data_IF_082871285460
#
_entry.id   IF_082871285460
#
_cell.length_a   1.000
_cell.length_b   1.000
_cell.length_c   1.000
_cell.angle_alpha   90.00
_cell.angle_beta   90.00
_cell.angle_gamma   90.00
#
_symmetry.space_group_name_H-M   'P 1'
#
loop_
_entity.id
_entity.type
_entity.pdbx_description
1 polymer ?
#
# COMPACT_ATOMS: atom_id res chain seq x y z
N UNK A 1 21.18 8.33 44.68
CA UNK A 1 21.00 9.30 43.84
C UNK A 1 22.04 10.73 43.87
N UNK A 2 22.29 10.58 42.36
CA UNK A 2 23.75 10.85 41.74
C UNK A 2 23.20 12.98 41.82
N UNK A 3 23.75 13.80 42.86
CA UNK A 3 23.14 15.16 42.98
C UNK A 3 23.73 15.71 41.86
N UNK A 4 23.25 15.20 40.39
CA UNK A 4 23.91 16.01 39.21
C UNK A 4 22.80 17.28 38.83
N UNK A 5 23.69 18.32 38.22
CA UNK A 5 23.21 19.53 38.67
C UNK A 5 22.13 19.39 37.41
N UNK A 6 20.81 19.87 37.73
CA UNK A 6 19.16 20.14 37.06
C UNK A 6 19.62 20.61 35.52
N UNK A 7 19.67 19.83 34.66
CA UNK A 7 19.53 20.54 33.39
C UNK A 7 18.60 20.75 33.16
N UNK A 8 18.43 22.09 32.68
CA UNK A 8 17.49 22.99 32.24
C UNK A 8 17.45 23.45 30.77
N UNK A 9 16.37 23.03 29.96
CA UNK A 9 15.77 23.25 29.03
C UNK A 9 16.52 24.76 28.37
N UNK A 10 16.28 25.38 29.50
CA UNK A 10 16.10 27.28 29.75
C UNK A 10 17.76 27.75 29.37
N UNK A 11 18.47 26.90 29.98
CA UNK A 11 20.08 27.21 29.59
C UNK A 11 20.62 26.67 28.17
N UNK A 12 19.85 25.95 27.51
CA UNK A 12 20.19 25.91 25.91
C UNK A 12 20.25 26.74 25.01
N UNK A 13 21.47 27.09 24.13
CA UNK A 13 20.76 27.92 23.22
C UNK A 13 20.70 27.65 21.69
N UNK A 14 19.41 28.06 21.55
CA UNK A 14 18.74 27.59 20.31
C UNK A 14 18.76 28.10 19.29
N UNK A 15 20.61 29.43 19.29
CA UNK A 15 21.08 29.65 17.97
C UNK A 15 21.99 28.63 17.81
N UNK A 16 21.87 27.81 18.54
CA UNK A 16 22.91 26.79 17.83
C UNK A 16 22.53 25.72 17.38
N UNK A 17 22.95 24.85 16.27
CA UNK A 17 22.94 24.17 15.25
C UNK A 17 22.39 22.64 16.37
N UNK A 18 21.55 21.71 15.90
CA UNK A 18 20.83 20.83 16.37
C UNK A 18 22.01 19.74 17.09
N UNK A 19 22.87 19.38 15.97
CA UNK A 19 24.14 18.70 16.26
C UNK A 19 25.25 19.23 17.40
N UNK A 20 24.96 20.12 17.27
CA UNK A 20 26.33 21.09 18.34
C UNK A 20 25.45 20.67 20.16
N UNK A 21 24.06 21.15 19.82
CA UNK A 21 23.78 20.86 20.87
C UNK A 21 23.12 19.64 21.39
N UNK A 22 22.73 18.26 20.53
CA UNK A 22 23.12 16.90 21.14
C UNK A 22 24.79 17.15 21.24
N UNK A 23 25.53 17.44 20.85
CA UNK A 23 26.61 17.16 21.06
C UNK A 23 27.17 17.58 22.91
N UNK A 24 26.57 18.71 22.53
CA UNK A 24 26.88 19.06 24.35
C UNK A 24 26.22 18.63 25.19
N UNK A 25 24.72 18.11 24.87
CA UNK A 25 24.24 17.29 25.85
C UNK A 25 25.14 16.00 26.14
N UNK A 26 25.23 15.41 25.18
CA UNK A 26 26.60 14.26 25.40
C UNK A 26 27.39 14.47 26.30
N UNK A 27 28.25 15.10 25.76
CA UNK A 27 29.48 15.57 26.83
C UNK A 27 29.25 16.36 28.30
N UNK A 28 27.75 16.79 28.47
CA UNK A 28 27.93 17.22 29.77
C UNK A 28 27.08 16.51 30.80
N UNK A 29 26.36 15.02 30.47
CA UNK A 29 25.74 14.58 31.14
C UNK A 29 26.55 12.89 31.67
N UNK A 30 27.77 13.20 32.49
CA UNK A 30 28.20 11.75 32.92
C UNK A 30 27.24 10.55 33.83
N UNK A 31 27.14 9.57 32.88
CA UNK A 31 26.45 7.99 33.34
C UNK A 31 25.49 8.48 33.72
N UNK A 32 24.04 9.52 33.18
CA UNK A 32 23.11 9.22 33.65
C UNK A 32 22.74 8.13 32.25
N UNK A 33 21.83 7.27 32.61
CA UNK A 33 21.02 6.67 31.20
C UNK A 33 19.81 7.83 30.40
N UNK A 34 21.03 8.36 29.63
CA UNK A 34 20.52 9.30 28.60
C UNK A 34 19.10 9.11 28.09
N UNK A 35 18.45 7.89 28.21
CA UNK A 35 17.49 7.06 28.29
C UNK A 35 16.58 7.97 29.51
N UNK A 36 16.58 7.80 30.56
CA UNK A 36 15.83 8.97 31.62
C UNK A 36 16.02 10.35 31.07
N UNK A 37 17.15 11.23 30.78
CA UNK A 37 17.11 12.40 30.56
C UNK A 37 16.01 12.77 28.96
N UNK A 38 16.01 11.87 28.50
CA UNK A 38 15.34 12.02 27.67
C UNK A 38 13.75 11.74 28.00
N UNK A 39 13.40 10.79 28.71
CA UNK A 39 12.40 10.13 29.21
C UNK A 39 11.78 11.65 29.86
N UNK A 40 12.46 12.34 31.10
CA UNK A 40 12.17 13.21 32.18
C UNK A 40 12.21 14.51 31.60
N UNK A 41 13.01 14.58 30.81
CA UNK A 41 13.22 16.31 30.34
C UNK A 41 13.05 16.48 29.10
N UNK A 42 13.07 16.03 28.28
CA UNK A 42 13.31 16.45 26.81
C UNK A 42 11.51 15.35 26.18
N UNK A 43 10.58 14.53 26.61
CA UNK A 43 9.56 13.89 26.19
C UNK A 43 8.58 15.63 27.00
N UNK A 44 8.53 16.02 28.33
CA UNK A 44 7.38 16.72 28.75
C UNK A 44 7.63 18.09 27.63
N UNK A 45 8.83 18.67 27.55
CA UNK A 45 8.80 19.78 26.46
C UNK A 45 8.79 19.34 25.70
N UNK A 46 8.94 18.40 24.66
CA UNK A 46 7.86 17.62 23.63
C UNK A 46 6.72 18.18 23.84
N UNK A 47 5.70 17.96 24.28
CA UNK A 47 4.43 17.05 24.83
C UNK A 47 4.09 18.39 25.04
N UNK A 48 4.65 19.59 25.38
CA UNK A 48 3.90 20.42 26.10
C UNK A 48 3.19 21.46 25.16
N UNK A 49 2.60 22.04 25.04
CA UNK A 49 2.07 23.19 24.01
C UNK A 49 2.41 24.80 24.69
N UNK A 50 2.42 24.77 25.73
CA UNK A 50 3.36 26.18 25.88
C UNK A 50 5.01 26.23 25.89
N UNK A 51 5.64 25.07 25.38
CA UNK A 51 6.85 25.50 24.88
C UNK A 51 6.84 25.86 24.18
N UNK A 52 7.83 26.76 23.70
CA UNK A 52 8.04 27.44 22.52
C UNK A 52 8.73 26.25 21.15
N UNK A 53 8.13 26.47 20.09
CA UNK A 53 8.41 25.64 18.60
C UNK A 53 9.80 25.17 18.79
N UNK A 54 11.07 26.38 18.83
CA UNK A 54 12.10 25.94 18.94
C UNK A 54 12.47 24.66 19.95
N UNK A 55 12.07 24.88 20.91
CA UNK A 55 12.53 23.98 22.36
C UNK A 55 11.98 22.51 22.03
N UNK A 56 10.65 22.31 21.43
CA UNK A 56 10.28 21.00 20.55
C UNK A 56 10.93 20.73 19.70
N UNK A 57 11.46 21.29 18.60
CA UNK A 57 12.51 20.82 17.84
C UNK A 57 13.51 20.22 18.53
N UNK A 58 14.33 20.99 19.52
CA UNK A 58 15.34 20.64 20.26
C UNK A 58 15.27 19.05 20.99
N UNK A 59 14.00 19.25 21.62
CA UNK A 59 13.70 18.41 22.01
C UNK A 59 13.14 16.87 20.96
N UNK A 60 12.84 16.93 20.25
CA UNK A 60 12.36 16.14 19.49
C UNK A 60 13.57 15.68 18.60
N UNK A 61 14.47 16.15 18.17
CA UNK A 61 15.98 16.11 17.37
C UNK A 61 16.54 15.01 18.84
N UNK A 62 16.77 15.94 19.70
CA UNK A 62 17.49 14.99 21.22
C UNK A 62 16.98 14.07 21.66
N UNK A 63 15.48 13.49 21.24
CA UNK A 63 14.94 12.85 21.80
C UNK A 63 15.28 11.52 20.52
N UNK A 64 15.55 11.83 19.14
CA UNK A 64 15.56 11.09 17.95
C UNK A 64 17.04 10.46 17.95
N UNK A 65 17.79 11.20 18.08
CA UNK A 65 19.11 11.20 17.16
C UNK A 65 20.32 10.55 17.52
N UNK A 66 19.87 9.63 18.54
CA UNK A 66 21.01 9.17 19.62
C UNK A 66 20.51 7.61 19.32
N UNK A 67 19.46 7.08 18.71
CA UNK A 67 18.83 5.88 18.09
C UNK A 67 18.83 5.63 16.75
N UNK A 68 19.62 6.93 16.02
CA UNK A 68 19.73 7.08 14.52
C UNK A 68 20.60 5.74 14.15
N UNK A 69 21.88 5.41 15.10
CA UNK A 69 22.64 4.47 14.45
C UNK A 69 21.95 2.69 14.64
N UNK A 70 20.84 3.07 15.07
CA UNK A 70 20.14 1.54 15.75
C UNK A 70 18.97 1.04 14.38
N UNK A 71 19.57 2.44 13.11
CA UNK A 71 17.75 2.34 11.94
C UNK A 71 18.16 1.13 11.27
N UNK A 72 18.83 0.29 11.50
CA UNK A 72 18.37 -0.82 10.88
C UNK A 72 17.03 -1.74 11.44
N UNK A 73 16.48 -1.75 12.76
CA UNK A 73 15.66 -1.78 13.25
C UNK A 73 14.72 -0.60 14.08
N UNK A 74 13.76 -0.18 13.22
CA UNK A 74 13.05 1.34 13.79
C UNK A 74 12.10 0.55 14.93
N UNK A 75 12.09 -0.55 15.10
CA UNK A 75 11.27 -1.88 16.66
C UNK A 75 12.30 -0.78 17.98
N UNK A 76 13.62 -0.70 17.77
CA UNK A 76 14.62 0.05 18.89
C UNK A 76 14.40 1.43 19.07
N UNK A 77 13.67 2.26 18.51
CA UNK A 77 13.43 3.93 18.49
C UNK A 77 12.42 3.77 20.04
N UNK A 78 12.89 3.88 21.25
CA UNK A 78 11.57 3.81 22.30
C UNK A 78 10.98 5.17 22.03
N UNK A 79 11.03 6.29 21.31
CA UNK A 79 10.53 7.76 21.24
C UNK A 79 10.05 7.78 19.80
N UNK A 80 10.04 6.90 18.75
CA UNK A 80 9.41 7.08 17.51
C UNK A 80 7.87 6.88 17.58
N UNK A 81 7.26 6.72 18.16
CA UNK A 81 6.07 6.18 18.54
C UNK A 81 5.23 7.58 18.99
N UNK A 82 5.90 7.87 19.89
CA UNK A 82 5.83 9.57 20.24
C UNK A 82 5.54 10.23 19.24
N UNK A 83 6.59 10.44 18.45
CA UNK A 83 7.08 11.67 17.16
C UNK A 83 6.12 11.27 16.24
N UNK A 84 5.83 10.19 15.49
CA UNK A 84 4.75 9.85 15.18
C UNK A 84 2.91 10.21 15.80
N UNK A 85 2.95 10.17 16.97
CA UNK A 85 1.83 10.58 17.57
C UNK A 85 1.32 12.21 17.92
N UNK A 86 2.76 12.89 18.30
CA UNK A 86 2.70 14.31 17.74
C UNK A 86 2.86 14.78 16.69
N UNK A 87 2.70 14.26 15.53
CA UNK A 87 2.54 14.63 14.21
C UNK A 87 1.44 14.90 14.05
N UNK A 88 0.56 14.46 14.41
CA UNK A 88 -0.81 14.85 14.05
C UNK A 88 -0.78 16.35 14.54
N UNK A 89 -0.32 16.24 16.11
CA UNK A 89 -1.21 17.68 17.03
C UNK A 89 -0.29 18.66 16.61
N UNK A 90 0.92 18.85 15.72
CA UNK A 90 1.22 19.70 14.85
C UNK A 90 0.43 20.18 13.38
N UNK A 91 -0.21 20.42 13.50
CA UNK A 91 -1.52 21.33 12.62
C UNK A 91 -0.39 22.02 11.85
N UNK A 92 -0.54 22.52 10.52
CA UNK A 92 0.07 22.98 9.80
C UNK A 92 -0.18 24.66 10.20
N UNK A 93 -1.23 25.36 10.97
CA UNK A 93 -1.25 26.24 11.11
C UNK A 93 -0.78 26.99 12.69
N UNK A 94 -0.14 25.81 13.46
CA UNK A 94 0.41 26.26 14.84
C UNK A 94 2.38 26.12 15.11
N UNK A 95 2.14 25.47 14.11
CA UNK A 95 3.75 24.82 14.24
C UNK A 95 4.35 24.17 12.74
N UNK A 96 4.60 25.31 11.61
CA UNK A 96 4.68 24.33 10.72
C UNK A 96 6.43 24.13 10.52
N UNK A 97 7.51 24.46 11.48
CA UNK A 97 8.68 24.21 11.57
C UNK A 97 9.13 22.59 12.34
N UNK A 98 8.28 22.67 13.68
CA UNK A 98 8.26 21.63 14.17
C UNK A 98 7.78 20.44 13.63
N UNK A 99 6.65 20.53 12.51
CA UNK A 99 6.23 19.84 11.94
C UNK A 99 7.17 19.04 11.02
N UNK A 100 7.96 19.95 10.19
CA UNK A 100 8.76 20.06 8.79
C UNK A 100 9.91 18.60 9.42
N UNK A 101 10.22 19.29 11.28
CA UNK A 101 11.45 18.50 11.60
C UNK A 101 10.98 17.04 12.16
N UNK A 102 10.00 17.48 12.51
CA UNK A 102 9.42 15.96 13.05
C UNK A 102 9.38 15.19 12.13
N UNK A 103 8.94 15.12 10.14
CA UNK A 103 8.78 14.39 9.50
C UNK A 103 10.05 14.11 8.65
N UNK A 104 11.10 15.07 8.65
CA UNK A 104 12.78 14.63 8.46
C UNK A 104 12.88 14.07 9.65
N UNK A 105 12.55 13.83 10.73
CA UNK A 105 13.22 12.84 11.69
C UNK A 105 12.51 11.68 11.70
N UNK A 106 11.62 11.25 11.49
CA UNK A 106 10.63 10.32 11.05
C UNK A 106 10.76 9.61 10.03
N UNK A 107 11.25 10.35 8.50
CA UNK A 107 10.96 10.00 7.72
C UNK A 107 12.15 10.21 6.56
N UNK A 108 13.03 11.21 7.22
CA UNK A 108 14.19 11.39 6.26
C UNK A 108 14.79 10.90 6.19
N UNK A 109 15.29 11.34 4.42
CA UNK A 109 16.81 10.78 4.51
C UNK A 109 17.98 11.21 5.17
N UNK A 110 19.00 10.46 4.88
CA UNK A 110 20.14 11.02 5.77
C UNK A 110 20.68 12.57 5.47
N UNK A 111 20.50 12.40 3.96
CA UNK A 111 21.24 14.17 3.94
C UNK A 111 19.97 15.08 4.01
N UNK A 112 18.56 14.87 4.15
CA UNK A 112 17.83 15.84 4.77
C UNK A 112 17.84 15.62 6.49
N UNK A 113 18.23 14.85 7.04
CA UNK A 113 18.91 14.53 8.71
C UNK A 113 20.04 15.20 8.63
N UNK A 114 21.06 15.12 8.13
CA UNK A 114 22.24 16.00 8.17
C UNK A 114 22.11 17.40 8.13
N UNK A 115 21.20 18.18 7.06
CA UNK A 115 20.41 19.17 6.54
C UNK A 115 20.17 19.91 8.29
N UNK A 116 19.00 19.46 8.60
CA UNK A 116 18.22 19.45 9.88
C UNK A 116 19.40 19.27 11.26
N UNK A 117 20.21 19.14 10.89
CA UNK A 117 21.08 18.66 12.23
C UNK A 117 22.16 19.85 12.20
N UNK A 118 22.49 20.43 11.04
CA UNK A 118 23.21 21.37 10.90
C UNK A 118 22.65 22.80 11.02
N UNK A 119 21.12 22.94 11.06
CA UNK A 119 20.47 24.01 11.47
C UNK A 119 19.95 24.19 12.65
N UNK A 120 20.03 25.10 13.59
CA UNK A 120 19.54 25.74 14.42
C UNK A 120 17.97 25.91 14.80
N UNK A 121 17.46 24.92 15.91
CA UNK A 121 16.14 25.36 16.14
C UNK A 121 14.88 26.62 15.79
N UNK A 122 16.46 27.90 16.12
CA UNK A 122 15.51 29.37 15.65
C UNK A 122 15.20 29.74 14.41
N UNK A 123 16.57 29.13 13.50
CA UNK A 123 16.39 29.37 12.09
C UNK A 123 15.53 28.65 10.87
N UNK A 124 15.48 26.67 11.94
CA UNK A 124 13.82 26.27 11.19
C UNK A 124 13.25 26.87 11.72
N UNK A 125 12.67 28.02 12.70
CA UNK A 125 11.63 28.40 13.24
C UNK A 125 10.98 29.87 11.98
N UNK A 126 12.72 30.34 12.02
CA UNK A 126 12.49 31.81 10.97
C UNK A 126 12.17 31.53 9.44
N UNK A 127 12.93 30.46 9.02
CA UNK A 127 13.43 29.81 7.40
C UNK A 127 11.46 29.61 6.83
N UNK A 128 10.63 29.24 7.58
CA UNK A 128 9.22 28.24 7.31
C UNK A 128 8.62 29.97 7.91
N UNK A 129 8.62 30.87 8.63
CA UNK A 129 8.11 32.49 8.35
C UNK A 129 8.02 32.88 7.30
N UNK A 130 9.39 32.90 6.68
CA UNK A 130 9.05 33.86 5.14
C UNK A 130 8.07 33.14 4.14
N UNK A 131 7.22 32.12 4.43
CA UNK A 131 6.26 31.62 3.39
C UNK A 131 6.60 31.14 2.45
N UNK A 132 7.90 30.05 2.23
CA UNK A 132 8.20 29.17 1.27
C UNK A 132 7.52 27.90 2.19
N UNK A 133 6.55 27.97 2.09
CA UNK A 133 5.98 26.73 2.76
C UNK A 133 6.79 25.41 2.45
N UNK A 134 7.26 24.78 3.22
CA UNK A 134 7.80 23.54 2.60
C UNK A 134 6.55 22.06 3.19
N UNK A 135 5.16 22.58 2.68
CA UNK A 135 4.09 21.69 2.70
C UNK A 135 4.14 20.90 1.64
N UNK A 136 5.23 21.27 0.21
CA UNK A 136 5.81 20.38 -0.46
C UNK A 136 6.83 18.97 -0.15
N UNK A 137 7.42 18.81 1.07
CA UNK A 137 8.52 17.87 1.15
C UNK A 137 7.66 16.71 1.38
N UNK A 138 6.80 16.70 2.28
CA UNK A 138 5.97 15.26 2.05
C UNK A 138 5.34 14.95 1.40
N UNK A 139 4.85 15.68 0.32
CA UNK A 139 3.59 15.43 -1.00
C UNK A 139 4.30 14.80 -1.71
N UNK A 140 5.66 15.56 -2.15
CA UNK A 140 6.64 15.45 -3.24
C UNK A 140 7.40 14.48 -2.86
N UNK A 141 7.79 13.70 -1.52
CA UNK A 141 8.79 12.58 -1.26
C UNK A 141 7.76 11.47 -1.08
N UNK A 142 6.15 11.18 -0.83
CA UNK A 142 5.31 10.24 -1.22
C UNK A 142 5.02 10.70 -2.76
N UNK A 143 5.05 11.31 -3.47
CA UNK A 143 5.29 11.35 -5.01
C UNK A 143 6.44 11.01 -5.49
N UNK A 144 7.62 11.10 -4.69
CA UNK A 144 8.59 10.40 -5.34
C UNK A 144 8.97 9.20 -5.40
N UNK A 145 8.73 8.14 -4.16
CA UNK A 145 8.38 7.19 -3.83
C UNK A 145 7.11 6.34 -4.64
N UNK A 146 6.21 6.87 -4.94
CA UNK A 146 5.31 6.50 -5.46
C UNK A 146 5.80 5.92 -6.91
N UNK A 147 6.54 7.26 -7.67
CA UNK A 147 7.56 7.24 -8.98
C UNK A 147 8.49 5.93 -8.46
N UNK A 148 8.90 6.07 -7.53
CA UNK A 148 10.08 5.35 -7.37
C UNK A 148 9.41 3.93 -7.69
N UNK A 149 8.50 3.49 -6.90
CA UNK A 149 7.37 2.30 -6.91
C UNK A 149 7.07 1.69 -7.96
N UNK A 150 7.08 2.61 -9.15
CA UNK A 150 6.73 2.00 -10.54
C UNK A 150 7.91 1.42 -11.28
N UNK A 151 9.23 2.01 -10.67
CA UNK A 151 10.29 1.70 -11.70
C UNK A 151 11.08 0.32 -11.49
N UNK A 152 10.74 0.34 -9.62
CA UNK A 152 12.15 -0.51 -9.06
C UNK A 152 11.39 -0.58 -7.72
N UNK A 153 11.73 -2.02 -7.26
CA UNK A 153 11.29 -2.67 -5.42
C UNK A 153 11.74 -1.34 -4.45
N UNK A 154 10.55 -0.72 -4.28
CA UNK A 154 11.18 0.00 -3.02
C UNK A 154 12.24 -0.31 -1.92
N UNK A 155 12.80 -0.34 -0.83
CA UNK A 155 13.88 -0.84 -0.19
C UNK A 155 12.55 -1.14 1.32
N UNK A 156 13.14 -1.88 2.15
CA UNK A 156 11.80 -2.29 2.95
C UNK A 156 11.53 -0.57 4.34
N UNK A 157 12.51 0.06 4.22
CA UNK A 157 12.30 1.42 4.91
C UNK A 157 11.51 2.50 4.23
N UNK A 158 11.40 2.41 2.71
CA UNK A 158 10.70 3.36 1.97
C UNK A 158 9.38 2.40 1.72
N UNK A 159 9.41 1.09 2.13
CA UNK A 159 7.76 0.39 1.81
C UNK A 159 6.97 0.86 3.16
N UNK A 160 7.77 0.46 4.12
CA UNK A 160 7.60 0.62 5.68
C UNK A 160 6.71 2.37 5.98
N UNK A 161 7.37 3.41 5.29
CA UNK A 161 7.47 4.51 5.48
C UNK A 161 5.94 4.78 4.34
N UNK A 162 6.00 4.54 3.15
CA UNK A 162 4.84 4.76 2.10
C UNK A 162 3.27 3.92 3.00
N UNK A 163 3.36 2.34 3.05
CA UNK A 163 2.52 2.38 3.70
C UNK A 163 1.80 2.54 5.27
N UNK A 164 2.54 3.28 5.77
CA UNK A 164 1.84 3.95 7.33
C UNK A 164 1.86 5.28 6.94
N UNK A 165 2.24 5.93 5.66
CA UNK A 165 1.56 7.22 5.34
C UNK A 165 0.07 6.80 4.08
N UNK A 166 0.12 6.12 3.75
CA UNK A 166 -1.34 4.96 3.07
C UNK A 166 -2.13 4.85 3.78
N UNK A 167 -1.99 4.90 5.42
CA UNK A 167 -2.93 4.09 6.36
C UNK A 167 -2.77 2.74 6.46
N UNK A 168 -1.92 2.17 6.86
CA UNK A 168 -2.29 0.82 6.68
C UNK A 168 -3.19 -0.12 7.57
N UNK A 169 -3.58 -1.05 7.46
CA UNK A 169 -5.07 -1.49 8.45
C UNK A 169 -4.40 -1.88 9.82
N UNK A 170 -3.11 -1.91 10.08
CA UNK A 170 -2.56 -2.39 11.05
C UNK A 170 -2.16 -0.56 11.37
N UNK A 171 -2.17 0.79 11.06
CA UNK A 171 -1.70 1.67 11.63
C UNK A 171 -2.27 2.08 12.45
N UNK A 172 -1.40 2.13 13.90
CA UNK A 172 -1.71 3.06 15.11
C UNK A 172 -2.85 4.39 15.21
N UNK A 173 -3.34 4.55 16.13
CA UNK A 173 -4.46 6.24 16.15
C UNK A 173 -3.77 7.41 15.41
N UNK A 174 -2.33 7.18 15.89
CA UNK A 174 -1.94 8.44 15.55
C UNK A 174 -1.45 8.66 13.95
N UNK A 175 -1.17 7.26 12.72
CA UNK A 175 -1.33 7.27 11.93
C UNK A 175 -2.51 7.00 10.66
N UNK A 176 -3.47 6.68 11.70
CA UNK A 176 -5.16 7.27 10.95
C UNK A 176 -5.17 8.56 11.15
N UNK A 177 -5.03 9.32 11.92
CA UNK A 177 -5.07 10.52 12.12
C UNK A 177 -3.97 11.58 11.19
N UNK A 178 -2.84 11.21 10.99
CA UNK A 178 -2.34 11.83 9.87
C UNK A 178 -3.06 11.32 8.53
N UNK A 179 -3.48 9.75 8.16
CA UNK A 179 -4.05 9.60 6.86
C UNK A 179 -5.42 10.39 6.54
N UNK A 180 -6.15 11.05 7.53
CA UNK A 180 -7.25 11.69 7.83
C UNK A 180 -7.46 13.26 7.07
N UNK A 181 -5.38 13.47 7.16
CA UNK A 181 -5.36 15.09 6.93
C UNK A 181 -4.41 15.13 5.79
N UNK A 182 -4.41 13.95 4.78
CA UNK A 182 -4.21 14.12 3.71
C UNK A 182 -5.14 14.81 2.86
N UNK A 183 -5.15 15.21 1.75
CA UNK A 183 -6.40 16.54 1.25
C UNK A 183 -7.15 15.04 0.53
N UNK A 184 -8.08 15.10 0.03
CA UNK A 184 -9.46 14.56 -0.01
C UNK A 184 -8.87 13.83 -1.70
N UNK A 185 -8.75 12.36 -2.32
CA UNK A 185 -8.33 12.57 -3.99
C UNK A 185 -7.06 12.86 -3.76
N UNK A 186 -6.13 12.87 -2.73
CA UNK A 186 -4.44 13.34 -3.26
C UNK A 186 -3.69 12.06 -3.91
N UNK A 187 -4.18 10.66 -3.49
CA UNK A 187 -3.42 9.59 -4.13
C UNK A 187 -4.07 9.44 -5.77
N UNK A 188 -4.99 9.52 -6.51
CA UNK A 188 -6.01 9.65 -7.08
C UNK A 188 -5.62 10.74 -8.34
N UNK A 189 -5.04 11.90 -7.89
CA UNK A 189 -4.49 12.71 -8.53
C UNK A 189 -3.07 12.72 -8.44
N UNK A 190 -2.03 11.85 -7.77
CA UNK A 190 -0.67 11.37 -8.06
C UNK A 190 -0.66 10.27 -8.87
N UNK A 191 -1.33 9.34 -8.61
CA UNK A 191 -1.76 7.98 -9.97
C UNK A 191 -2.28 7.87 -10.83
N UNK A 192 -2.25 7.31 -11.86
CA UNK A 192 -2.75 6.52 -13.15
C UNK A 192 -3.22 5.30 -12.84
N UNK A 193 -3.78 4.25 -13.53
CA UNK A 193 -4.10 3.11 -13.29
C UNK A 193 -3.11 2.39 -13.43
N UNK A 194 -2.07 3.20 -14.58
CA UNK A 194 -0.95 2.25 -15.54
C UNK A 194 0.16 2.35 -13.93
N UNK A 195 0.16 2.81 -13.69
CA UNK A 195 1.09 3.44 -12.46
C UNK A 195 1.38 2.54 -11.14
N UNK A 196 -0.26 2.24 -11.30
CA UNK A 196 -1.08 0.76 -10.06
C UNK A 196 -0.42 -0.59 -10.42
N UNK A 197 -0.33 -0.86 -11.87
CA UNK A 197 -0.11 -1.98 -12.37
C UNK A 197 1.12 -2.25 -11.96
N UNK A 198 2.13 -1.16 -12.89
CA UNK A 198 3.63 -1.03 -12.69
C UNK A 198 4.01 -1.11 -11.14
N UNK A 199 3.35 -0.17 -10.09
CA UNK A 199 3.75 -0.71 -8.39
C UNK A 199 3.63 -1.83 -8.54
N UNK A 200 2.32 -2.73 -8.75
CA UNK A 200 2.18 -3.98 -8.43
C UNK A 200 3.23 -4.96 -8.88
N UNK A 201 3.60 -5.39 -9.84
CA UNK A 201 4.32 -5.77 -10.56
C UNK A 201 6.15 -5.43 -9.55
N UNK A 202 6.41 -4.37 -9.02
CA UNK A 202 7.19 -4.30 -8.14
C UNK A 202 7.37 -4.44 -6.31
N UNK A 203 5.88 -4.13 -6.16
CA UNK A 203 5.72 -3.57 -4.52
C UNK A 203 4.38 -4.20 -4.41
N UNK A 204 3.63 -5.76 -4.35
CA UNK A 204 3.08 -6.19 -4.15
C UNK A 204 2.04 -5.31 -2.51
N UNK A 205 2.82 -5.42 -1.46
CA UNK A 205 2.36 -4.76 -0.22
C UNK A 205 2.09 -3.54 -0.08
N UNK A 206 2.59 -2.58 -1.41
CA UNK A 206 2.48 -1.02 -1.65
C UNK A 206 1.02 -0.65 -2.68
N UNK A 207 1.31 -1.46 -3.49
CA UNK A 207 -0.17 -1.53 -4.21
C UNK A 207 -0.99 -1.96 -3.16
N UNK A 208 -1.42 -2.69 -2.34
CA UNK A 208 -2.53 -3.37 -2.01
C UNK A 208 -3.03 -2.10 -0.75
N UNK A 209 -1.62 -1.34 -0.42
CA UNK A 209 -1.89 0.33 0.60
C UNK A 209 -2.41 1.15 -0.25
N UNK A 210 -2.08 0.75 -1.47
CA UNK A 210 -2.30 1.54 -2.62
C UNK A 210 -4.07 1.79 -2.94
N UNK A 211 -3.96 0.86 -3.55
CA UNK A 211 -5.89 0.05 -3.55
C UNK A 211 -6.60 0.68 -2.22
N UNK A 212 -6.22 0.21 -0.90
CA UNK A 212 -6.91 0.11 0.12
C UNK A 212 -7.38 1.71 0.30
N UNK A 213 -6.06 2.53 0.23
CA UNK A 213 -6.43 4.13 0.26
C UNK A 213 -7.26 5.13 -0.76
N UNK A 214 -6.78 4.16 -2.09
CA UNK A 214 -8.26 4.64 -2.73
C UNK A 214 -9.15 4.44 -2.83
N UNK A 215 -9.45 3.12 -2.16
CA UNK A 215 -11.36 3.00 -1.55
C UNK A 215 -11.80 3.71 -0.89
N UNK A 216 -11.47 4.11 0.43
CA UNK A 216 -10.93 4.95 1.56
C UNK A 216 -11.15 6.17 0.94
N UNK A 217 -10.47 7.10 -0.12
CA UNK A 217 -10.77 8.33 -0.67
C UNK A 217 -12.33 8.26 -1.38
N UNK A 218 -12.35 7.08 -2.08
CA UNK A 218 -13.78 7.55 -2.72
C UNK A 218 -14.81 7.36 -1.58
N UNK A 219 -15.06 6.31 -0.90
CA UNK A 219 -16.13 6.36 0.48
C UNK A 219 -15.96 7.75 1.03
N UNK A 220 -15.02 8.49 1.51
CA UNK A 220 -15.16 10.05 2.07
C UNK A 220 -15.26 11.18 0.91
N UNK A 221 -14.93 11.09 -0.42
CA UNK A 221 -15.39 11.91 -1.38
C UNK A 221 -17.01 11.76 -1.47
N UNK A 222 -17.40 10.55 -1.47
CA UNK A 222 -19.16 10.40 -1.46
C UNK A 222 -19.76 11.68 -0.27
N UNK A 223 -19.04 11.70 0.85
CA UNK A 223 -19.73 12.92 1.63
C UNK A 223 -19.35 14.52 1.66
N UNK A 224 -18.38 14.56 0.32
CA UNK A 224 -18.26 16.03 0.19
C UNK A 224 -18.41 16.66 -1.34
N UNK A 225 -19.60 17.54 -1.20
CA UNK A 225 -20.66 17.80 -2.15
C UNK A 225 -19.55 18.34 -3.19
N UNK A 226 -18.71 18.04 -4.10
CA UNK A 226 -17.89 18.67 -5.24
C UNK A 226 -16.98 17.44 -5.94
N UNK A 227 -16.74 16.35 -5.16
CA UNK A 227 -15.59 15.71 -5.72
C UNK A 227 -15.81 14.62 -6.38
N UNK A 228 -15.43 14.61 -7.80
CA UNK A 228 -15.69 13.18 -8.96
C UNK A 228 -14.94 12.10 -8.58
N UNK A 229 -14.13 11.96 -7.35
CA UNK A 229 -13.27 10.53 -6.97
C UNK A 229 -14.58 9.72 -6.28
N UNK A 230 -15.36 8.72 -7.12
CA UNK A 230 -15.81 7.90 -6.79
C UNK A 230 -15.98 6.10 -7.02
N UNK A 231 -17.05 5.40 -6.87
CA UNK A 231 -17.05 3.97 -7.35
C UNK A 231 -16.49 3.58 -8.49
N UNK A 232 -16.28 4.38 -9.69
CA UNK A 232 -16.39 4.64 -11.02
C UNK A 232 -14.63 4.34 -11.56
N UNK A 233 -14.14 5.29 -10.73
CA UNK A 233 -13.08 6.03 -10.60
C UNK A 233 -12.17 4.89 -9.43
N UNK A 234 -12.49 4.06 -8.92
CA UNK A 234 -12.33 3.24 -7.75
C UNK A 234 -12.29 2.13 -8.85
N UNK A 235 -13.20 1.58 -9.71
CA UNK A 235 -13.29 0.54 -10.95
C UNK A 235 -12.06 0.65 -11.93
N UNK A 236 -11.71 1.66 -12.47
CA UNK A 236 -10.54 1.77 -13.08
C UNK A 236 -9.73 1.37 -12.97
N UNK A 237 -8.91 2.17 -11.63
CA UNK A 237 -7.77 1.48 -10.73
C UNK A 237 -7.89 -0.25 -10.75
N UNK A 238 -8.64 -0.89 -10.45
CA UNK A 238 -8.80 -2.10 -10.29
C UNK A 238 -9.34 -3.04 -11.84
N UNK A 239 -9.58 -2.33 -12.66
CA UNK A 239 -9.35 -2.76 -13.98
C UNK A 239 -8.09 -3.13 -14.89
N UNK A 240 -7.37 -1.72 -14.11
CA UNK A 240 -5.96 -2.01 -14.55
C UNK A 240 -4.88 -2.90 -14.25
N UNK A 241 -5.20 -3.33 -12.69
CA UNK A 241 -4.71 -4.55 -12.50
C UNK A 241 -4.52 -6.30 -12.98
N UNK A 242 -5.84 -5.77 -13.66
CA UNK A 242 -6.16 -7.45 -14.28
C UNK A 242 -4.96 -7.39 -15.57
N UNK A 243 -4.18 -6.66 -15.68
CA UNK A 243 -3.08 -6.42 -16.65
C UNK A 243 -1.61 -6.98 -16.31
N UNK A 244 -1.36 -6.83 -14.89
CA UNK A 244 -0.92 -7.74 -14.15
C UNK A 244 0.27 -8.73 -14.75
N UNK A 245 1.01 -9.11 -15.40
CA UNK A 245 2.21 -10.24 -15.57
C UNK A 245 1.87 -11.09 -15.09
N UNK A 246 1.87 -12.45 -15.06
CA UNK A 246 2.08 -13.97 -13.97
C UNK A 246 3.06 -13.96 -13.41
N UNK A 247 3.72 -13.01 -12.34
CA UNK A 247 4.60 -13.47 -11.54
C UNK A 247 4.25 -13.80 -10.20
N UNK A 248 5.03 -14.07 -9.51
CA UNK A 248 5.40 -14.53 -8.10
C UNK A 248 4.78 -13.35 -6.87
N UNK A 249 4.84 -12.33 -7.74
CA UNK A 249 4.63 -10.62 -6.86
C UNK A 249 3.27 -10.36 -7.17
N UNK A 250 2.97 -10.97 -8.35
CA UNK A 250 1.51 -10.44 -8.69
C UNK A 250 0.51 -11.68 -8.19
N UNK A 251 0.46 -12.35 -8.12
CA UNK A 251 0.36 -13.85 -7.63
C UNK A 251 -0.23 -13.52 -5.98
N UNK A 252 1.09 -12.80 -5.03
CA UNK A 252 1.06 -11.93 -3.91
C UNK A 252 -0.09 -10.74 -4.17
N UNK A 253 0.20 -9.78 -4.57
CA UNK A 253 -0.57 -9.22 -4.52
C UNK A 253 -2.17 -8.79 -5.23
N UNK A 254 -2.42 -10.41 -5.81
CA UNK A 254 -3.79 -10.62 -5.98
C UNK A 254 -4.26 -11.47 -4.81
N UNK A 255 -3.63 -12.02 -4.37
CA UNK A 255 -3.89 -13.22 -2.87
C UNK A 255 -4.07 -11.77 -1.41
N UNK A 256 -3.48 -11.15 -1.26
CA UNK A 256 -3.40 -9.59 -0.77
C UNK A 256 -5.00 -9.14 -0.53
N UNK A 257 -5.34 -8.85 -2.33
CA UNK A 257 -6.18 -8.08 -2.25
C UNK A 257 -7.78 -8.79 -2.03
N UNK A 258 -7.58 -10.03 -2.40
CA UNK A 258 -8.64 -11.25 -2.13
C UNK A 258 -8.37 -11.82 -0.46
N UNK A 259 -7.65 -11.08 0.34
CA UNK A 259 -7.86 -11.25 1.96
C UNK A 259 -8.54 -9.96 2.66
N UNK A 260 -8.50 -8.87 1.51
CA UNK A 260 -8.17 -7.32 2.49
C UNK A 260 -9.79 -7.30 2.56
N UNK A 261 -9.93 -7.38 4.40
CA UNK A 261 -11.18 -6.54 4.41
C UNK A 261 -11.58 -4.99 4.87
N UNK A 262 -10.46 -4.60 4.07
CA UNK A 262 -10.86 -2.97 4.09
C UNK A 262 -11.87 -2.68 3.28
N UNK A 263 -12.83 -1.48 3.93
CA UNK A 263 -13.72 -0.98 3.32
C UNK A 263 -13.71 -0.49 2.00
N UNK A 264 -14.63 -0.67 1.34
CA UNK A 264 -14.61 -0.01 0.09
C UNK A 264 -15.82 -0.06 -0.38
N UNK A 265 -16.13 1.06 -1.84
CA UNK A 265 -17.41 0.91 -2.18
C UNK A 265 -17.69 0.41 -3.30
N UNK A 266 -19.33 0.08 -2.62
CA UNK A 266 -19.87 -0.79 -3.61
C UNK A 266 -19.53 -0.30 -5.44
N UNK A 267 -19.14 -1.36 -6.51
CA UNK A 267 -19.06 -1.10 -7.64
C UNK A 267 -20.57 0.07 -8.16
N UNK A 268 -21.52 -0.45 -7.96
CA UNK A 268 -22.75 0.06 -8.16
C UNK A 268 -23.31 1.15 -7.56
N UNK A 269 -24.11 2.17 -8.35
CA UNK A 269 -24.37 3.20 -7.21
C UNK A 269 -25.56 3.60 -8.01
N UNK A 270 -26.94 3.80 -7.27
CA UNK A 270 -27.83 3.82 -7.99
C UNK A 270 -28.03 5.58 -8.28
N UNK A 271 -27.92 5.98 -9.53
CA UNK A 271 -27.40 7.72 -10.02
C UNK A 271 -28.52 8.59 -9.15
N UNK A 272 -29.41 8.07 -8.06
CA UNK A 272 -30.61 9.15 -7.95
C UNK A 272 -30.38 8.98 -6.50
N UNK A 273 -29.25 8.55 -5.81
CA UNK A 273 -29.51 8.17 -3.82
C UNK A 273 -27.97 8.37 -3.52
N UNK A 274 -27.75 9.42 -2.54
CA UNK A 274 -27.11 9.93 -1.71
C UNK A 274 -26.43 8.58 -0.71
N UNK A 275 -26.76 7.19 -0.61
CA UNK A 275 -26.36 6.16 0.17
C UNK A 275 -25.36 5.43 -0.74
N UNK A 276 -24.07 5.83 -0.03
CA UNK A 276 -22.59 4.86 -0.34
C UNK A 276 -22.78 3.96 0.26
N UNK A 277 -22.94 2.67 -0.62
CA UNK A 277 -23.12 1.31 0.20
C UNK A 277 -21.49 0.75 0.09
N UNK A 278 -21.53 0.07 1.36
CA UNK A 278 -20.08 -0.28 1.34
C UNK A 278 -19.88 -1.99 0.99
N UNK A 279 -18.66 -2.41 0.56
CA UNK A 279 -17.79 -3.12 0.75
C UNK A 279 -16.63 -3.69 1.08
N UNK A 280 -15.88 -4.68 0.70
CA UNK A 280 -14.69 -5.18 0.89
C UNK A 280 -13.83 -4.68 -0.01
N UNK A 281 -12.58 -4.87 -0.31
CA UNK A 281 -11.75 -4.67 -1.07
C UNK A 281 -11.73 -6.06 -1.62
N UNK A 282 -11.51 -7.06 -1.10
CA UNK A 282 -11.45 -8.28 -1.74
C UNK A 282 -13.12 -8.65 -2.27
N UNK A 283 -13.47 -8.30 -2.31
CA UNK A 283 -14.75 -8.20 -2.69
C UNK A 283 -15.00 -7.36 -4.36
N UNK A 284 -14.51 -6.08 -4.17
CA UNK A 284 -14.54 -5.54 -5.63
C UNK A 284 -12.88 -6.60 -6.53
N UNK A 285 -12.07 -7.40 -5.68
CA UNK A 285 -11.09 -7.52 -6.29
C UNK A 285 -11.24 -8.92 -7.08
N UNK A 286 -12.57 -9.99 -6.30
CA UNK A 286 -12.98 -11.04 -6.96
C UNK A 286 -14.14 -10.26 -7.88
N UNK A 287 -14.54 -9.66 -8.30
CA UNK A 287 -15.69 -8.86 -9.11
C UNK A 287 -14.77 -8.32 -10.51
N UNK A 288 -13.44 -7.09 -9.90
CA UNK A 288 -13.16 -6.52 -11.28
C UNK A 288 -11.58 -7.12 -11.44
N UNK A 289 -10.85 -7.98 -10.62
CA UNK A 289 -9.61 -8.54 -10.92
C UNK A 289 -9.60 -9.68 -11.01
N UNK A 290 -10.16 -10.42 -10.22
CA UNK A 290 -9.35 -12.29 -10.42
C UNK A 290 -9.85 -12.33 -11.94
N UNK A 291 -10.43 -12.58 -12.36
CA UNK A 291 -11.11 -13.50 -13.83
C UNK A 291 -9.97 -12.59 -14.83
N UNK A 292 -10.36 -11.41 -14.95
CA UNK A 292 -9.18 -10.67 -15.74
C UNK A 292 -7.69 -11.23 -15.61
N UNK A 293 -7.31 -11.22 -14.25
CA UNK A 293 -5.89 -11.24 -14.39
C UNK A 293 -5.29 -12.73 -14.61
N UNK A 294 -6.45 -13.96 -14.45
CA UNK A 294 -5.95 -15.25 -14.81
C UNK A 294 -6.65 -15.52 -16.21
N UNK A 295 -7.34 -14.91 -17.04
CA UNK A 295 -7.19 -15.24 -18.26
C UNK A 295 -6.14 -14.39 -18.64
N UNK A 296 -5.56 -13.24 -18.29
CA UNK A 296 -4.15 -12.30 -18.88
C UNK A 296 -3.04 -14.18 -18.45
N UNK A 297 -3.29 -14.05 -17.56
CA UNK A 297 -1.92 -15.18 -16.83
C UNK A 297 -2.00 -16.43 -17.97
N UNK A 298 -3.46 -16.95 -18.20
CA UNK A 298 -3.41 -18.12 -18.92
C UNK A 298 -2.87 -17.56 -20.62
N UNK A 299 -3.57 -16.59 -21.22
CA UNK A 299 -2.75 -16.10 -22.20
C UNK A 299 -1.12 -15.48 -22.36
N UNK A 300 -1.01 -15.34 -21.39
CA UNK A 300 0.54 -15.25 -20.96
C UNK A 300 1.67 -16.27 -21.43
N UNK A 301 0.42 -17.58 -20.79
CA UNK A 301 1.63 -19.16 -20.79
C UNK A 301 1.30 -19.66 -21.86
N UNK A 302 0.35 -19.57 -22.74
CA UNK A 302 0.38 -20.00 -23.98
C UNK A 302 1.03 -18.84 -25.34
N UNK A 303 1.27 -17.96 -24.73
CA UNK A 303 1.97 -17.10 -25.97
C UNK A 303 3.61 -17.66 -25.58
N UNK A 304 3.99 -17.77 -24.14
CA UNK A 304 5.21 -18.25 -24.10
C UNK A 304 5.27 -19.49 -24.63
N UNK A 305 4.91 -20.75 -24.05
CA UNK A 305 4.79 -21.54 -24.90
C UNK A 305 5.44 -21.86 -26.34
N UNK A 306 4.54 -21.12 -27.30
CA UNK A 306 4.47 -21.02 -28.88
C UNK A 306 5.51 -20.30 -28.91
N UNK A 307 6.03 -19.15 -28.55
CA UNK A 307 7.53 -18.37 -28.54
C UNK A 307 8.37 -19.46 -28.07
N UNK A 308 8.61 -20.17 -26.99
CA UNK A 308 9.60 -21.03 -27.02
C UNK A 308 9.31 -22.48 -28.13
N UNK A 309 8.80 -22.75 -28.65
CA UNK A 309 8.62 -23.63 -29.51
C UNK A 309 9.63 -23.54 -30.60
N UNK A 310 8.56 -22.00 -30.85
CA UNK A 310 9.76 -21.74 -32.10
C UNK A 310 10.88 -21.03 -32.29
N UNK A 311 11.40 -20.69 -30.90
CA UNK A 311 12.88 -20.70 -30.01
C UNK A 311 13.49 -22.19 -30.69
N UNK A 312 12.68 -22.98 -30.36
CA UNK A 312 13.74 -24.83 -30.37
C UNK A 312 13.69 -25.11 -31.84
N UNK A 313 12.97 -24.58 -32.91
CA UNK A 313 13.20 -25.00 -33.74
C UNK A 313 13.74 -23.97 -34.83
N UNK A 314 14.29 -22.82 -34.34
CA UNK A 314 14.91 -21.69 -34.72
C UNK A 314 16.37 -22.18 -34.49
N UNK A 315 16.84 -22.65 -33.45
CA UNK A 315 17.85 -22.85 -32.74
C UNK A 315 18.54 -24.52 -33.57
N UNK A 316 17.59 -25.15 -33.91
CA UNK A 316 17.98 -26.53 -34.91
C UNK A 316 18.41 -25.93 -36.01
N UNK A 317 17.45 -24.95 -36.64
CA UNK A 317 18.08 -24.99 -37.97
C UNK A 317 19.26 -24.16 -38.25
N UNK A 318 19.58 -23.08 -37.30
CA UNK A 318 20.74 -22.61 -36.88
C UNK A 318 21.53 -22.91 -36.95
N UNK A 319 21.60 -24.01 -36.16
CA UNK A 319 23.03 -25.14 -35.67
C UNK A 319 22.89 -25.65 -36.56
N UNK A 320 22.68 -26.02 -37.82
CA UNK A 320 22.80 -27.17 -39.05
C UNK A 320 22.74 -28.45 -38.50
N UNK A 321 21.58 -28.51 -37.75
CA UNK A 321 21.01 -29.62 -36.97
C UNK A 321 19.53 -30.11 -38.11
N UNK A 322 19.50 -31.39 -38.13
CA UNK A 322 18.39 -32.02 -38.27
C UNK A 322 16.96 -31.31 -37.69
N UNK A 323 16.13 -31.19 -38.51
CA UNK A 323 14.95 -30.78 -38.01
C UNK A 323 14.66 -31.64 -37.03
N UNK A 324 14.35 -30.93 -35.79
CA UNK A 324 13.99 -31.89 -34.41
C UNK A 324 13.14 -32.67 -34.50
N UNK A 325 12.80 -34.15 -34.10
CA UNK A 325 11.39 -34.45 -34.39
C UNK A 325 10.31 -34.04 -32.97
N UNK A 326 9.16 -34.33 -33.11
CA UNK A 326 8.02 -33.64 -32.35
C UNK A 326 7.84 -33.65 -30.80
N UNK A 327 8.56 -34.84 -30.67
CA UNK A 327 8.80 -35.74 -29.23
C UNK A 327 10.35 -34.33 -28.79
N UNK A 328 11.41 -34.51 -29.44
CA UNK A 328 12.12 -34.20 -28.86
C UNK A 328 11.82 -32.51 -28.44
N UNK A 329 10.93 -31.67 -29.33
CA UNK A 329 10.41 -30.20 -28.77
C UNK A 329 9.75 -30.25 -28.21
N UNK A 330 8.94 -31.45 -27.78
CA UNK A 330 7.74 -31.45 -26.81
C UNK A 330 8.13 -31.58 -24.79
N UNK A 331 9.49 -32.72 -25.55
CA UNK A 331 10.10 -32.76 -24.13
C UNK A 331 11.71 -31.49 -23.33
N UNK A 332 11.80 -30.58 -24.50
CA UNK A 332 12.38 -29.74 -24.44
C UNK A 332 11.39 -28.46 -23.97
N UNK A 333 10.00 -27.80 -24.46
CA UNK A 333 9.08 -27.55 -23.80
C UNK A 333 9.08 -28.03 -22.88
N UNK A 334 8.87 -28.85 -22.60
CA UNK A 334 8.45 -29.63 -21.08
C UNK A 334 9.71 -28.52 -19.58
N UNK A 335 10.73 -29.04 -20.42
CA UNK A 335 12.02 -28.45 -19.34
C UNK A 335 11.81 -26.84 -18.77
N UNK A 336 11.52 -26.26 -20.61
CA UNK A 336 11.61 -24.98 -20.18
C UNK A 336 10.59 -23.91 -19.34
N UNK A 337 9.10 -24.89 -20.04
CA UNK A 337 7.74 -24.52 -19.41
C UNK A 337 7.41 -24.96 -17.78
N UNK A 338 7.49 -26.06 -17.12
CA UNK A 338 7.27 -26.63 -16.59
C UNK A 338 7.28 -25.73 -15.36
N UNK A 339 8.45 -25.20 -14.83
CA UNK A 339 7.86 -24.22 -13.99
C UNK A 339 7.55 -23.11 -13.64
N UNK A 340 7.14 -22.58 -15.16
CA UNK A 340 5.84 -21.42 -14.65
C UNK A 340 4.57 -22.14 -14.63
N UNK A 341 4.28 -23.39 -15.53
CA UNK A 341 2.73 -23.98 -15.53
C UNK A 341 2.33 -24.33 -13.88
N UNK A 342 3.77 -24.84 -13.22
CA UNK A 342 3.58 -25.37 -11.86
C UNK A 342 3.43 -24.05 -10.72
N UNK A 343 4.07 -23.23 -11.21
CA UNK A 343 3.83 -21.80 -10.41
C UNK A 343 2.30 -21.47 -10.43
N UNK A 344 2.15 -20.88 -11.95
CA UNK A 344 0.51 -20.73 -11.66
C UNK A 344 -0.57 -22.28 -11.49
N UNK A 345 -0.29 -22.85 -11.73
CA UNK A 345 -1.13 -23.85 -11.15
C UNK A 345 -1.35 -24.07 -9.38
N UNK A 346 0.27 -24.15 -8.95
CA UNK A 346 0.14 -23.87 -7.18
C UNK A 346 -0.66 -22.78 -6.77
N UNK A 347 -0.74 -21.54 -7.70
CA UNK A 347 -1.59 -20.20 -7.31
C UNK A 347 -3.04 -20.31 -7.34
N UNK A 348 -3.46 -21.58 -8.63
CA UNK A 348 -4.96 -21.47 -8.88
C UNK A 348 -5.22 -22.57 -7.76
N UNK A 349 -4.75 -23.66 -7.10
CA UNK A 349 -4.83 -23.95 -6.26
C UNK A 349 -4.60 -24.06 -4.52
N UNK A 350 -3.91 -23.22 -4.54
CA UNK A 350 -4.28 -21.91 -3.40
C UNK A 350 -5.61 -21.16 -3.53
N UNK A 351 -5.93 -20.94 -4.46
CA UNK A 351 -7.05 -19.83 -4.60
C UNK A 351 -8.17 -20.86 -3.99
N UNK A 352 -7.88 -22.17 -4.74
CA UNK A 352 -9.17 -23.68 -5.02
C UNK A 352 -9.59 -23.71 -3.10
N UNK A 353 -8.28 -24.11 -2.52
CA UNK A 353 -7.74 -24.05 -0.99
C UNK A 353 -8.78 -22.96 0.19
N UNK A 354 -8.26 -21.48 -0.32
CA UNK A 354 -8.90 -20.71 0.43
C UNK A 354 -9.99 -20.31 0.22
N UNK A 355 -10.48 -20.86 -0.97
CA UNK A 355 -12.37 -20.33 -1.04
C UNK A 355 -12.31 -19.25 -1.79
N UNK A 356 -11.18 -18.79 -2.55
CA UNK A 356 -11.44 -17.51 -3.03
C UNK A 356 -11.93 -17.51 -4.71
N UNK A 357 -11.89 -18.27 -5.19
CA UNK A 357 -12.50 -18.80 -6.67
C UNK A 357 -13.73 -18.91 -6.53
N UNK A 358 -14.62 -18.77 -5.44
CA UNK A 358 -16.13 -18.96 -5.34
C UNK A 358 -16.82 -17.70 -5.31
N UNK A 359 -17.92 -17.57 -5.91
CA UNK A 359 -18.83 -16.78 -6.05
C UNK A 359 -18.86 -15.60 -4.61
N UNK A 360 -18.59 -14.71 -4.15
CA UNK A 360 -18.47 -13.88 -3.17
C UNK A 360 -20.14 -13.67 -2.73
N UNK A 361 -19.86 -13.53 -1.14
CA UNK A 361 -21.62 -13.28 -0.49
C UNK A 361 -21.85 -12.01 -0.58
N UNK A 362 -22.92 -11.46 -1.24
CA UNK A 362 -23.67 -10.41 -1.37
C UNK A 362 -24.62 -10.08 -0.42
N UNK A 363 -24.62 -10.84 0.94
CA UNK A 363 -25.46 -10.86 2.02
C UNK A 363 -24.97 -9.73 2.80
N UNK A 364 -23.12 -9.08 2.97
CA UNK A 364 -23.69 -7.99 3.62
C UNK A 364 -23.96 -6.57 2.76
N UNK A 365 -24.34 -6.66 1.55
CA UNK A 365 -24.86 -5.31 0.57
C UNK A 365 -26.34 -5.75 0.99
N UNK A 366 -27.00 -6.72 1.11
CA UNK A 366 -28.61 -7.18 1.29
C UNK A 366 -28.72 -6.23 2.81
N UNK A 367 -27.86 -7.04 3.72
CA UNK A 367 -28.15 -6.47 4.85
C UNK A 367 -27.71 -4.87 5.24
N UNK A 368 -26.71 -4.23 4.50
CA UNK A 368 -26.92 -2.80 4.46
C UNK A 368 -28.05 -2.22 3.73
N UNK A 369 -28.49 -2.70 2.57
CA UNK A 369 -30.00 -2.48 1.85
C UNK A 369 -30.94 -2.55 3.35
N UNK A 370 -31.58 -3.34 3.85
CA UNK A 370 -32.18 -3.65 4.66
C UNK A 370 -32.20 -2.07 5.83
N UNK A 371 -30.76 -2.39 6.31
CA UNK A 371 -30.98 -0.80 7.76
C UNK A 371 -30.99 -0.06 6.50
N UNK A 372 -31.46 0.82 5.39
CA UNK A 372 -31.34 2.26 4.85
C UNK A 372 -32.61 1.64 4.52
N UNK A 373 -33.66 0.78 4.27
CA UNK A 373 -34.99 1.01 4.36
C UNK A 373 -35.68 2.24 4.78
N UNK A 374 -35.18 2.71 5.57
CA UNK A 374 -35.94 3.96 6.29
C UNK A 374 -35.31 5.49 5.79
N UNK A 375 -34.35 5.49 5.06
CA UNK A 375 -33.64 6.64 4.35
C UNK A 375 -34.27 6.75 2.33
N UNK A 376 -34.78 5.69 2.28
CA UNK A 376 -35.05 4.91 1.07
C UNK A 376 -36.71 5.00 0.57
N UNK A 377 -37.28 5.55 -0.39
CA UNK A 377 -38.32 4.90 -0.71
C UNK A 377 -38.45 3.73 -1.74
N UNK A 378 -39.69 3.12 -1.59
CA UNK A 378 -39.78 1.64 -2.11
C UNK A 378 -39.15 1.78 -3.73
N UNK A 379 -39.03 2.55 -4.10
CA UNK A 379 -38.57 2.18 -5.92
C UNK A 379 -37.38 2.54 -5.74
N UNK A 380 -36.59 3.20 -4.84
CA UNK A 380 -35.19 3.04 -4.37
C UNK A 380 -34.83 2.28 -3.91
N UNK A 381 -35.45 1.28 -3.03
CA UNK A 381 -35.21 -0.19 -2.79
C UNK A 381 -35.19 -1.09 -4.04
N UNK A 382 -36.29 -1.29 -4.68
CA UNK A 382 -36.46 -2.21 -6.11
C UNK A 382 -35.42 -1.73 -6.81
N UNK A 383 -35.17 -0.96 -6.93
CA UNK A 383 -33.88 -0.31 -7.99
C UNK A 383 -32.02 -1.14 -7.31
N UNK A 384 -32.25 -0.78 -6.34
CA UNK A 384 -31.17 -1.44 -5.56
C UNK A 384 -30.59 -2.86 -5.44
N UNK A 385 -32.24 -3.44 -5.35
CA UNK A 385 -32.21 -4.82 -5.11
C UNK A 385 -32.49 -5.46 -6.30
N UNK A 386 -32.53 -5.39 -7.50
CA UNK A 386 -32.55 -4.96 -9.06
C UNK A 386 -30.95 -5.41 -9.25
N UNK A 387 -30.19 -4.18 -9.47
CA UNK A 387 -28.49 -3.97 -9.18
C UNK A 387 -28.09 -5.03 -8.47
N UNK A 388 -28.77 -5.08 -7.28
CA UNK A 388 -27.77 -6.43 -6.58
C UNK A 388 -27.76 -7.47 -7.33
N UNK A 389 -29.15 -7.92 -7.78
CA UNK A 389 -29.28 -9.45 -8.50
C UNK A 389 -28.30 -9.16 -10.19
N UNK A 390 -28.71 -8.36 -10.98
CA UNK A 390 -27.79 -8.46 -11.80
C UNK A 390 -26.14 -8.55 -11.29
N UNK A 391 -25.54 -7.86 -10.50
CA UNK A 391 -24.12 -8.31 -9.85
C UNK A 391 -24.05 -9.45 -9.69
N UNK A 392 -24.97 -10.23 -8.68
CA UNK A 392 -25.01 -11.56 -8.78
C UNK A 392 -24.87 -12.70 -9.83
N UNK A 393 -25.67 -12.15 -10.63
CA UNK A 393 -26.18 -12.85 -11.84
C UNK A 393 -24.60 -12.73 -12.82
N UNK A 394 -23.89 -11.41 -13.23
CA UNK A 394 -22.93 -11.21 -13.44
C UNK A 394 -21.86 -12.00 -12.95
N UNK A 395 -21.61 -11.85 -11.45
CA UNK A 395 -20.40 -12.70 -11.03
C UNK A 395 -20.44 -13.92 -11.32
N UNK A 396 -21.81 -14.72 -10.86
CA UNK A 396 -21.96 -15.96 -11.21
C UNK A 396 -21.13 -16.37 -12.48
N UNK A 397 -21.96 -15.52 -13.36
CA UNK A 397 -21.41 -16.04 -15.24
C UNK A 397 -20.08 -15.66 -15.22
N UNK A 398 -19.36 -14.70 -14.47
CA UNK A 398 -17.83 -14.66 -15.05
C UNK A 398 -17.48 -15.48 -13.99
N UNK A 399 -17.24 -15.80 -12.78
CA UNK A 399 -17.41 -17.24 -12.22
C UNK A 399 -16.90 -18.44 -13.14
N UNK A 400 -17.75 -18.76 -13.47
CA UNK A 400 -18.05 -20.17 -14.31
C UNK A 400 -17.83 -19.87 -15.50
N UNK A 401 -17.47 -18.69 -16.56
CA UNK A 401 -16.40 -18.83 -17.77
C UNK A 401 -14.89 -18.89 -17.13
N UNK A 402 -14.47 -18.17 -15.81
CA UNK A 402 -13.12 -18.29 -15.36
C UNK A 402 -13.13 -19.63 -15.10
N UNK A 403 -13.78 -20.80 -14.14
CA UNK A 403 -13.19 -21.86 -14.21
C UNK A 403 -13.16 -23.15 -15.20
N UNK A 404 -14.35 -22.75 -16.40
CA UNK A 404 -14.29 -23.28 -17.70
C UNK A 404 -12.63 -23.00 -18.26
N UNK A 405 -12.56 -21.73 -19.00
CA UNK A 405 -11.19 -21.34 -18.94
C UNK A 405 -10.08 -22.02 -17.96
N UNK A 406 -10.15 -21.38 -16.47
CA UNK A 406 -8.93 -22.49 -15.86
C UNK A 406 -8.67 -24.37 -16.60
N UNK A 407 -10.21 -24.73 -16.86
CA UNK A 407 -9.99 -26.50 -17.20
C UNK A 407 -9.38 -26.73 -18.24
N UNK A 408 -9.68 -25.34 -19.29
CA UNK A 408 -9.04 -25.47 -20.89
C UNK A 408 -7.38 -25.84 -20.24
N UNK A 409 -7.24 -24.49 -19.41
CA UNK A 409 -5.91 -24.65 -19.37
C UNK A 409 -5.18 -26.12 -18.61
N UNK A 410 -6.39 -26.18 -17.95
CA UNK A 410 -5.56 -27.46 -17.08
C UNK A 410 -5.47 -28.91 -18.16
N UNK A 411 -6.15 -28.81 -19.01
CA UNK A 411 -6.06 -29.85 -19.91
C UNK A 411 -4.80 -29.49 -21.04
N UNK A 412 -4.86 -28.18 -21.53
CA UNK A 412 -3.77 -28.04 -22.48
C UNK A 412 -2.69 -28.04 -21.93
N UNK A 413 -2.16 -27.90 -20.57
CA UNK A 413 -0.97 -27.94 -19.78
C UNK A 413 -1.00 -29.58 -19.51
N UNK A 414 -2.28 -30.32 -19.75
CA UNK A 414 -2.46 -31.98 -18.70
C UNK A 414 -1.12 -32.50 -19.22
N UNK A 415 0.30 -32.59 -20.14
CA UNK A 415 1.29 -32.97 -20.05
C UNK A 415 2.21 -32.75 -18.45
N UNK A 416 1.82 -31.80 -18.13
CA UNK A 416 3.27 -31.49 -16.80
C UNK A 416 2.03 -32.06 -15.85
N UNK A 417 2.39 -32.50 -14.85
CA UNK A 417 1.84 -32.97 -13.91
C UNK A 417 0.84 -32.48 -12.69
N UNK A 418 1.72 -30.62 -12.75
CA UNK A 418 0.49 -29.89 -11.76
C UNK A 418 -0.39 -29.43 -12.43
N UNK A 419 -0.43 -30.02 -13.98
CA UNK A 419 -1.95 -29.33 -15.18
C UNK A 419 -2.65 -30.69 -15.12
N UNK A 420 -2.34 -31.96 -14.69
CA UNK A 420 -3.30 -33.21 -14.56
C UNK A 420 -3.99 -32.93 -13.37
N UNK A 421 -3.19 -33.00 -11.84
CA UNK A 421 -3.53 -32.14 -11.12
C UNK A 421 -4.48 -31.34 -10.42
N UNK A 422 -4.15 -30.27 -11.10
CA UNK A 422 -5.09 -28.89 -11.31
C UNK A 422 -6.13 -29.31 -12.02
N UNK A 423 -6.35 -30.26 -12.66
CA UNK A 423 -7.72 -30.65 -13.85
C UNK A 423 -8.71 -31.62 -12.68
N UNK A 424 -7.97 -32.13 -11.82
CA UNK A 424 -8.50 -33.11 -11.42
C UNK A 424 -9.07 -32.22 -9.98
N UNK A 425 -8.43 -31.35 -9.67
CA UNK A 425 -9.16 -30.45 -8.48
C UNK A 425 -10.41 -29.32 -9.16
N UNK A 426 -10.50 -29.18 -10.36
CA UNK A 426 -11.29 -28.14 -11.01
C UNK A 426 -12.53 -29.28 -11.04
N UNK A 427 -12.47 -30.55 -11.88
CA UNK A 427 -13.61 -31.24 -11.81
C UNK A 427 -14.42 -31.63 -11.00
N UNK A 428 -13.70 -31.71 -9.69
CA UNK A 428 -14.28 -31.85 -8.38
C UNK A 428 -15.43 -30.50 -7.48
N UNK A 429 -14.79 -29.52 -8.21
CA UNK A 429 -15.67 -28.52 -8.36
C UNK A 429 -17.33 -28.13 -8.38
N UNK A 430 -17.68 -29.27 -9.50
CA UNK A 430 -18.78 -28.92 -10.05
C UNK A 430 -19.36 -30.15 -9.14
#
# INVERSE_FOLDING_TARGET
MARGVPFSFDSLDMTLPLAKLSNRLHSSVERLSHFELRLDYHLPVLLSPDCSEERRIAAAYLCHQPYRVVIAKPACQPFREVLVTLLPFTTTRSSPALRHALEILLYGSDRELESLSSESPQQLVQDQSSGAGPSSGISSRIAELVKKATVQTLSMGEQRMLASILGSAQADAADAAFAARLPPVWLAKLIEPEHLVQTGANSPMITCEMVGRLCQEAINADSEKGHRFGPVSVQRYLTALQNLPPTLRSFDLVTRLLRSERPAPAPSQPKSQPVCLKTTVAHLARLLVLGGFLSNSVRHLERRESDEEAEILSEAHDGGLPEPSRREVEEELEERMSREVSIFCHFIRSLINAALLYTPDLGVLRRQISGHRGQLDEDGIKAVEEELKEMESEVESNTQAMLVELQHFALHFGRYRDGTRLYGELTSLH
#
